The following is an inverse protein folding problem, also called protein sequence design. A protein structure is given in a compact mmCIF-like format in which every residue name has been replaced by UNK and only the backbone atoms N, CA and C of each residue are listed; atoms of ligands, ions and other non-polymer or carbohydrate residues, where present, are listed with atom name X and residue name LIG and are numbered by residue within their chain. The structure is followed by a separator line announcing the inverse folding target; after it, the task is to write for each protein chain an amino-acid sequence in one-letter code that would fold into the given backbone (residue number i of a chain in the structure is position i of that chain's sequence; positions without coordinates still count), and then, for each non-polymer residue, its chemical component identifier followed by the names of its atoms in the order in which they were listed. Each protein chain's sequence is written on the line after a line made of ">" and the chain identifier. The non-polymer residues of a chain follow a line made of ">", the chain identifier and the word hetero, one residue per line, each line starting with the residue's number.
data_IF_556761331501
#
_entry.id   IF_556761331501
#
_cell.length_a   1.000
_cell.length_b   1.000
_cell.length_c   1.000
_cell.angle_alpha   90.00
_cell.angle_beta   90.00
_cell.angle_gamma   90.00
#
_symmetry.space_group_name_H-M   'P 1'
#
loop_
_entity.id
_entity.type
_entity.pdbx_description
1 polymer ?
#
# COMPACT_ATOMS: atom_id res chain seq x y z
N UNK A 1 -12.01 9.60 -14.61
CA UNK A 1 -11.81 8.23 -13.77
C UNK A 1 -9.87 7.43 -14.18
N UNK A 2 -9.26 7.85 -13.68
CA UNK A 2 -7.42 7.21 -14.03
C UNK A 2 -6.75 7.49 -13.21
N UNK A 3 -6.78 8.26 -12.36
CA UNK A 3 -5.78 9.00 -11.56
C UNK A 3 -5.73 7.83 -10.14
N UNK A 4 -6.72 7.46 -9.42
CA UNK A 4 -6.63 6.99 -8.25
C UNK A 4 -6.62 5.55 -8.51
N UNK A 5 -6.70 4.88 -9.20
CA UNK A 5 -5.95 3.57 -9.72
C UNK A 5 -4.41 3.21 -9.60
N UNK A 6 -4.10 4.63 -10.49
CA UNK A 6 -2.45 3.98 -10.84
C UNK A 6 -1.90 4.34 -8.99
N UNK A 7 -2.34 5.41 -8.46
CA UNK A 7 -1.78 5.49 -7.09
C UNK A 7 -2.20 4.37 -5.71
N UNK A 8 -3.07 3.65 -5.79
CA UNK A 8 -3.02 2.68 -5.43
C UNK A 8 -1.87 1.19 -5.45
N UNK A 9 -1.64 1.13 -6.68
CA UNK A 9 -0.72 0.51 -7.24
C UNK A 9 0.85 0.59 -6.86
N UNK A 10 0.45 2.15 -7.16
CA UNK A 10 2.04 2.86 -7.04
C UNK A 10 2.66 2.99 -5.31
N UNK A 11 1.51 2.90 -4.77
CA UNK A 11 1.91 2.77 -3.19
C UNK A 11 1.99 1.38 -2.61
N UNK A 12 1.12 0.02 -3.33
CA UNK A 12 1.49 -1.38 -3.32
C UNK A 12 2.44 -1.63 -3.60
N UNK A 13 3.08 -1.26 -5.01
CA UNK A 13 4.52 -1.29 -4.93
C UNK A 13 5.57 -0.84 -4.41
N UNK A 14 5.32 0.42 -3.82
CA UNK A 14 6.73 1.20 -3.09
C UNK A 14 6.45 0.61 -2.27
N UNK A 15 5.77 -0.03 -1.31
CA UNK A 15 5.82 -0.76 0.22
C UNK A 15 6.47 -1.97 0.20
N UNK A 16 6.06 -3.08 -1.08
CA UNK A 16 6.90 -4.04 -1.42
C UNK A 16 8.19 -4.01 -2.08
N UNK A 17 8.33 -2.67 -2.72
CA UNK A 17 9.61 -2.14 -2.96
C UNK A 17 10.63 -2.04 -1.78
N UNK A 18 10.08 -1.01 -0.90
CA UNK A 18 10.74 -1.10 0.32
C UNK A 18 10.87 -2.21 1.53
N UNK A 19 9.89 -3.00 1.58
CA UNK A 19 10.20 -4.35 2.19
C UNK A 19 11.19 -4.96 1.95
N UNK A 20 11.51 -5.13 0.30
CA UNK A 20 12.23 -6.03 -0.54
C UNK A 20 13.74 -5.39 0.01
N UNK A 21 13.89 -4.44 -0.41
CA UNK A 21 15.14 -3.28 0.19
C UNK A 21 15.38 -3.07 1.54
N UNK A 22 14.65 -3.39 2.57
CA UNK A 22 14.78 -3.37 3.42
C UNK A 22 15.48 -4.75 3.99
N UNK A 23 15.23 -5.46 3.61
CA UNK A 23 15.61 -7.30 3.81
C UNK A 23 16.75 -7.16 3.44
N UNK A 24 16.99 -6.98 2.15
CA UNK A 24 18.63 -7.17 0.82
C UNK A 24 19.43 -6.01 1.75
N UNK A 25 19.43 -5.09 2.09
CA UNK A 25 19.92 -4.20 3.12
C UNK A 25 20.73 -4.26 4.68
N UNK A 26 19.11 -5.19 4.58
CA UNK A 26 19.70 -5.45 6.59
C UNK A 26 18.83 -4.35 7.32
N UNK A 27 18.09 -3.20 6.76
CA UNK A 27 17.49 -1.92 7.12
C UNK A 27 16.25 -1.86 7.56
N UNK A 28 16.03 -2.55 8.99
CA UNK A 28 15.09 -2.77 9.84
C UNK A 28 13.47 -1.42 9.37
N UNK A 29 14.16 -0.65 9.34
CA UNK A 29 13.77 0.37 9.60
C UNK A 29 12.44 0.71 7.95
N UNK A 30 13.40 0.48 7.11
CA UNK A 30 12.37 0.14 5.99
C UNK A 30 11.86 -0.62 5.54
N UNK A 31 12.20 -1.65 6.12
CA UNK A 31 11.08 -3.18 5.97
C UNK A 31 10.39 -2.76 6.40
N UNK A 32 9.88 -2.38 7.52
CA UNK A 32 9.14 -1.73 8.77
C UNK A 32 7.82 -0.99 8.39
N UNK A 33 9.06 0.22 7.31
CA UNK A 33 7.77 0.97 7.00
C UNK A 33 6.73 0.49 5.90
N UNK A 34 7.61 -0.13 5.24
CA UNK A 34 7.08 -0.97 3.91
C UNK A 34 5.65 -1.79 4.42
N UNK A 35 5.69 -2.55 5.23
CA UNK A 35 5.09 -3.40 6.04
C UNK A 35 3.66 -2.58 6.03
N UNK A 36 3.88 -1.08 7.01
CA UNK A 36 3.05 -0.82 7.71
C UNK A 36 2.31 0.05 6.42
N UNK A 37 3.28 0.34 5.20
CA UNK A 37 2.46 1.48 4.03
C UNK A 37 1.76 0.21 3.49
N UNK A 38 1.96 -1.41 3.26
CA UNK A 38 0.93 -1.86 2.57
C UNK A 38 -0.77 -2.35 3.09
N UNK A 39 -0.25 -2.75 4.95
CA UNK A 39 -0.91 -2.86 5.54
C UNK A 39 -2.22 -1.61 5.69
N UNK A 40 -1.62 -0.57 5.62
CA UNK A 40 -2.16 0.97 5.57
C UNK A 40 -3.21 1.12 4.12
N UNK A 41 -2.67 0.57 3.51
CA UNK A 41 -3.10 0.63 1.81
C UNK A 41 -3.81 -0.24 1.77
N UNK A 42 -4.05 -1.59 1.90
CA UNK A 42 -5.08 -2.59 2.11
C UNK A 42 -6.35 -2.29 2.93
N UNK A 43 -5.72 -1.70 4.27
CA UNK A 43 -7.00 -1.01 5.14
C UNK A 43 -7.73 -0.11 4.39
N UNK A 44 -7.30 0.62 3.73
CA UNK A 44 -7.83 2.41 2.81
C UNK A 44 -8.87 1.64 1.73
N UNK A 45 -8.44 0.62 1.28
CA UNK A 45 -8.67 0.26 0.05
C UNK A 45 -10.07 -0.87 0.47
N UNK A 46 -9.52 -1.54 1.55
CA UNK A 46 -11.10 -1.97 1.65
C UNK A 46 -12.52 -0.86 2.61
N UNK A 47 -11.75 -0.02 3.26
CA UNK A 47 -12.34 1.53 3.45
C UNK A 47 -13.45 1.65 2.59
N UNK A 48 -12.58 1.70 1.33
CA UNK A 48 -13.05 2.30 -0.13
C UNK A 48 -13.70 1.62 -0.82
N UNK A 49 -13.79 0.32 -0.63
CA UNK A 49 -14.63 -0.70 -1.39
C UNK A 49 -16.32 -0.78 -0.88
N UNK A 50 -15.89 -1.00 0.30
CA UNK A 50 -17.29 -0.69 1.81
C UNK A 50 -18.11 0.56 1.01
N UNK A 51 -17.43 1.86 0.78
CA UNK A 51 -18.24 3.17 0.64
C UNK A 51 -18.52 2.95 -0.78
N UNK A 52 -18.13 2.54 -1.70
CA UNK A 52 -18.39 2.52 -3.31
C UNK A 52 -19.73 1.04 -3.06
N UNK A 53 -19.56 0.13 -2.44
CA UNK A 53 -20.61 -0.44 -2.27
C UNK A 53 -22.16 0.29 -2.19
N UNK A 54 -22.35 1.12 -1.28
CA UNK A 54 -23.55 1.78 -0.56
C UNK A 54 -23.61 2.50 -1.56
N UNK A 55 -23.31 3.26 -2.41
CA UNK A 55 -23.77 4.24 -3.64
C UNK A 55 -24.72 3.67 -4.39
N UNK A 56 -24.89 2.54 -4.69
CA UNK A 56 -25.80 1.82 -6.11
C UNK A 56 -27.09 1.69 -4.93
#
# INVERSE_FOLDING_TARGET
>A
MKRNRIEGKLKQVKGSVKEALGKLTGDRETEAEGLAEQQAGEAADAVRKQKETDRH
#
